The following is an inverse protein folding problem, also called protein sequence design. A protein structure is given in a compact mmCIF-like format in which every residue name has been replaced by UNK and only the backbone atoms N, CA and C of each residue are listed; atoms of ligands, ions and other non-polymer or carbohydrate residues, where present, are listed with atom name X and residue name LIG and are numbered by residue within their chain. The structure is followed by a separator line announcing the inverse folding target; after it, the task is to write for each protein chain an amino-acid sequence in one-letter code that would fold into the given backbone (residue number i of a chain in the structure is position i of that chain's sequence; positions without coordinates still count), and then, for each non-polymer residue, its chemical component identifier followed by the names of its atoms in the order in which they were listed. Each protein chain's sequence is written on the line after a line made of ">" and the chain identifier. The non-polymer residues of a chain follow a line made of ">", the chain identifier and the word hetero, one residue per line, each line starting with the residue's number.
data_IF_518458505639
#
_entry.id   IF_518458505639
#
_cell.length_a   1.000
_cell.length_b   1.000
_cell.length_c   1.000
_cell.angle_alpha   90.00
_cell.angle_beta   90.00
_cell.angle_gamma   90.00
#
_symmetry.space_group_name_H-M   'P 1'
#
loop_
_entity.id
_entity.type
_entity.pdbx_description
1 polymer ?
#
# COMPACT_ATOMS: atom_id res chain seq x y z
N UNK A 1 18.68 -23.26 20.70
CA UNK A 1 18.58 -21.90 21.08
C UNK A 1 18.02 -21.07 20.50
N UNK A 2 16.79 -21.80 19.52
CA UNK A 2 15.98 -20.88 18.96
C UNK A 2 14.25 -20.88 19.42
N UNK A 3 14.34 -21.72 20.62
CA UNK A 3 12.68 -21.94 21.20
C UNK A 3 12.49 -21.07 22.04
N UNK A 4 13.01 -20.65 23.17
CA UNK A 4 12.80 -20.08 24.44
C UNK A 4 12.51 -17.98 23.70
N UNK A 5 13.32 -17.90 22.76
CA UNK A 5 13.21 -16.48 22.60
C UNK A 5 11.86 -16.02 21.07
N UNK A 6 11.46 -17.15 20.75
CA UNK A 6 10.31 -17.09 19.73
C UNK A 6 8.62 -16.78 20.63
N UNK A 7 8.62 -18.10 21.81
CA UNK A 7 7.63 -18.24 22.66
C UNK A 7 7.85 -16.85 23.62
N UNK A 8 8.85 -16.45 24.02
CA UNK A 8 8.76 -14.86 24.49
C UNK A 8 7.86 -13.66 23.71
N UNK A 9 8.17 -13.65 22.60
CA UNK A 9 7.77 -12.32 21.93
C UNK A 9 6.39 -12.47 21.46
N UNK A 10 5.97 -13.89 21.54
CA UNK A 10 4.37 -14.46 21.51
C UNK A 10 4.13 -13.68 22.52
N UNK A 11 4.45 -14.22 24.00
CA UNK A 11 3.87 -13.79 25.26
C UNK A 11 3.89 -12.64 25.39
N UNK A 12 4.89 -11.64 24.82
CA UNK A 12 4.95 -9.76 24.29
C UNK A 12 3.34 -9.48 23.95
N UNK A 13 2.93 -10.02 22.94
CA UNK A 13 1.74 -9.84 22.29
C UNK A 13 0.69 -10.31 22.76
N UNK A 14 0.91 -11.11 23.49
CA UNK A 14 -0.43 -12.11 24.49
C UNK A 14 -0.70 -10.60 25.82
N UNK A 15 0.78 -10.10 26.39
CA UNK A 15 0.39 -9.07 27.25
C UNK A 15 0.15 -7.73 26.81
N UNK A 16 0.34 -7.33 25.72
CA UNK A 16 0.05 -6.57 24.98
C UNK A 16 -1.27 -6.47 24.55
N UNK A 17 -2.21 -7.54 24.47
CA UNK A 17 -3.52 -7.75 24.00
C UNK A 17 -4.00 -7.23 25.78
N UNK A 18 -3.30 -7.69 27.14
CA UNK A 18 -3.87 -7.40 28.14
C UNK A 18 -4.46 -5.91 28.64
N UNK A 19 -3.13 -5.32 28.17
CA UNK A 19 -3.24 -3.96 28.27
C UNK A 19 -3.84 -3.42 27.72
N UNK A 20 -4.34 -4.09 26.24
CA UNK A 20 -5.44 -3.01 25.31
C UNK A 20 -6.97 -3.29 26.53
N UNK A 21 -7.15 -4.72 26.80
CA UNK A 21 -8.36 -4.55 27.51
C UNK A 21 -8.50 -3.95 28.83
N UNK A 22 -7.38 -3.95 29.57
CA UNK A 22 -7.04 -2.89 30.79
C UNK A 22 -7.48 -1.51 30.29
N UNK A 23 -6.71 -1.10 29.26
CA UNK A 23 -6.64 0.44 29.31
C UNK A 23 -7.15 1.29 27.97
N UNK A 24 -7.38 0.31 26.65
CA UNK A 24 -8.20 1.00 25.55
C UNK A 24 -9.19 0.31 25.53
N UNK A 25 -9.84 -0.80 25.81
CA UNK A 25 -10.90 -1.03 25.53
C UNK A 25 -12.30 -0.65 25.85
N UNK A 26 -12.09 0.24 27.70
CA UNK A 26 -12.82 1.24 28.02
C UNK A 26 -13.44 1.91 27.40
N UNK A 27 -12.26 2.77 26.65
CA UNK A 27 -12.77 3.97 25.54
C UNK A 27 -13.36 3.56 24.30
N UNK A 28 -12.93 2.20 23.71
CA UNK A 28 -13.96 2.19 22.85
C UNK A 28 -14.87 0.93 22.72
N UNK A 29 -15.02 0.59 23.83
CA UNK A 29 -16.00 -0.79 24.08
C UNK A 29 -17.26 -0.37 23.36
N UNK A 30 -17.88 0.74 23.86
CA UNK A 30 -19.52 1.23 22.78
C UNK A 30 -19.15 1.57 21.43
N UNK A 31 -18.03 1.82 21.06
CA UNK A 31 -18.13 1.71 19.09
C UNK A 31 -17.67 0.33 18.45
N UNK A 32 -16.73 -0.47 19.71
CA UNK A 32 -16.93 -2.11 19.51
C UNK A 32 -18.03 -2.54 19.22
N UNK A 33 -19.05 -2.32 19.62
CA UNK A 33 -20.09 -2.68 20.15
C UNK A 33 -21.33 -2.63 19.03
N UNK A 34 -21.09 -0.74 18.66
CA UNK A 34 -21.99 -0.45 17.76
C UNK A 34 -21.49 -1.02 16.34
N UNK A 35 -20.20 -1.06 16.00
CA UNK A 35 -19.85 -1.39 15.03
C UNK A 35 -20.20 -3.38 14.97
N UNK A 36 -19.97 -3.94 16.02
CA UNK A 36 -20.25 -5.30 15.58
C UNK A 36 -21.95 -5.56 15.01
N UNK A 37 -22.91 -4.25 15.37
CA UNK A 37 -24.27 -4.95 15.35
C UNK A 37 -24.80 -3.89 14.13
N UNK A 38 -24.15 -2.84 13.60
CA UNK A 38 -24.47 -2.02 12.53
C UNK A 38 -23.26 -2.02 11.69
N UNK A 39 -22.67 -2.96 11.77
CA UNK A 39 -21.91 -3.17 10.11
C UNK A 39 -20.35 -1.36 9.96
N UNK A 40 -19.58 -2.11 9.11
CA UNK A 40 -18.89 -0.55 9.09
C UNK A 40 -19.33 0.00 7.71
N UNK A 41 -18.92 1.45 8.18
CA UNK A 41 -18.86 2.48 7.06
C UNK A 41 -17.79 3.40 6.37
N UNK A 42 -16.82 2.54 6.22
CA UNK A 42 -15.65 3.64 6.10
C UNK A 42 -15.64 4.36 4.98
N UNK A 43 -14.87 5.60 5.15
CA UNK A 43 -15.40 6.98 4.24
C UNK A 43 -14.15 7.20 2.85
N UNK A 44 -13.12 6.01 3.44
CA UNK A 44 -11.92 5.87 2.42
C UNK A 44 -11.51 4.28 2.65
N UNK A 45 -10.87 4.31 1.39
CA UNK A 45 -9.81 3.04 1.28
C UNK A 45 -8.42 3.39 0.81
N UNK A 46 -7.42 2.80 1.92
CA UNK A 46 -6.08 3.03 1.91
C UNK A 46 -5.33 1.98 1.40
N UNK A 47 -4.63 1.64 0.31
CA UNK A 47 -3.73 0.61 -0.29
C UNK A 47 -2.49 1.04 0.30
N UNK A 48 -1.81 0.55 1.38
CA UNK A 48 -0.57 0.79 2.15
C UNK A 48 0.42 -0.45 1.97
N UNK A 49 1.77 -0.16 1.97
CA UNK A 49 2.91 -1.26 1.74
C UNK A 49 2.55 -2.05 3.33
N UNK A 50 2.96 -3.24 3.55
CA UNK A 50 3.15 -4.23 4.42
C UNK A 50 3.86 -3.94 5.33
N UNK A 51 5.16 -3.11 4.89
CA UNK A 51 6.42 -2.35 6.04
C UNK A 51 5.36 -2.10 7.25
N UNK A 52 6.40 -3.02 8.17
CA UNK A 52 5.60 -2.50 9.29
C UNK A 52 6.01 -1.36 10.19
N UNK A 53 6.63 -0.38 9.36
CA UNK A 53 6.94 1.16 9.96
C UNK A 53 5.64 2.05 9.52
N UNK A 54 4.49 1.57 8.72
CA UNK A 54 3.61 2.07 7.70
C UNK A 54 2.47 2.22 8.83
N UNK A 55 1.40 2.73 9.21
CA UNK A 55 0.55 2.73 9.73
C UNK A 55 -0.78 3.61 9.19
N UNK A 56 -1.29 3.20 8.28
CA UNK A 56 -2.14 4.68 7.94
C UNK A 56 -2.59 5.26 9.31
N UNK A 57 -3.56 4.30 10.21
CA UNK A 57 -4.45 4.62 11.15
C UNK A 57 -3.81 5.55 12.01
N UNK A 58 -2.66 5.18 12.22
CA UNK A 58 -1.69 6.18 13.19
C UNK A 58 -1.18 7.55 12.52
N UNK A 59 -0.95 7.43 11.10
CA UNK A 59 -0.71 8.39 10.20
C UNK A 59 -2.25 9.38 10.59
N UNK A 60 -3.22 9.53 10.38
CA UNK A 60 -4.00 9.82 10.12
C UNK A 60 -4.92 9.83 11.72
N UNK A 61 -4.77 9.34 12.38
CA UNK A 61 -5.24 9.46 13.56
C UNK A 61 -6.61 8.94 13.56
N UNK A 62 -6.90 8.00 12.58
CA UNK A 62 -7.91 7.12 12.37
C UNK A 62 -8.57 6.11 13.32
N UNK A 63 -9.68 5.68 13.50
CA UNK A 63 -10.24 4.49 14.65
C UNK A 63 -10.82 3.23 13.77
N UNK A 64 -11.10 2.66 14.50
CA UNK A 64 -12.02 1.39 14.22
C UNK A 64 -13.31 1.78 13.65
N UNK A 65 -13.29 1.51 11.99
CA UNK A 65 -13.99 1.56 11.34
C UNK A 65 -13.90 2.84 10.02
N UNK A 66 -13.38 3.51 10.71
CA UNK A 66 -12.95 4.97 10.00
C UNK A 66 -12.11 4.85 8.19
N UNK A 67 -11.42 3.76 8.30
CA UNK A 67 -10.58 3.36 6.79
C UNK A 67 -10.73 1.86 6.75
N UNK A 68 -11.24 1.29 5.30
CA UNK A 68 -11.14 0.30 4.35
C UNK A 68 -9.36 -0.27 4.11
N UNK A 69 -8.68 -0.73 5.00
CA UNK A 69 -7.31 -1.21 4.61
C UNK A 69 -7.12 -2.27 3.23
N UNK A 70 -6.24 -2.17 2.56
CA UNK A 70 -5.68 -2.98 1.60
C UNK A 70 -4.15 -2.85 2.09
N UNK A 71 -3.34 -3.88 2.48
CA UNK A 71 -1.89 -3.94 2.65
C UNK A 71 -1.36 -4.84 1.96
N UNK A 72 -0.57 -4.81 0.73
CA UNK A 72 0.78 -5.28 0.40
C UNK A 72 1.96 -5.15 0.12
N UNK A 73 3.21 -5.87 -0.58
CA UNK A 73 3.98 -5.45 -0.52
C UNK A 73 4.44 -3.86 -2.16
N UNK A 74 4.57 -3.32 -1.39
CA UNK A 74 5.01 -1.81 -2.13
C UNK A 74 3.86 -0.96 -2.68
N UNK A 75 2.91 -1.10 -2.06
CA UNK A 75 1.16 -0.81 -1.92
C UNK A 75 1.10 -0.29 -3.80
N UNK A 76 1.30 -2.07 -4.63
CA UNK A 76 0.46 -2.04 -5.62
C UNK A 76 -0.85 -2.26 -5.85
N UNK A 77 -1.52 -1.58 -7.36
CA UNK A 77 -2.38 -1.95 -7.43
C UNK A 77 -2.47 -2.35 -8.69
N UNK A 78 -2.91 -3.93 -8.68
CA UNK A 78 -2.68 -4.58 -10.09
C UNK A 78 -3.61 -3.97 -11.31
N UNK A 79 -3.62 -3.75 -12.73
CA UNK A 79 -4.48 -3.70 -13.97
C UNK A 79 -5.70 -4.52 -13.06
N UNK A 80 -6.79 -3.89 -13.88
CA UNK A 80 -8.09 -4.67 -14.04
C UNK A 80 -7.94 -5.90 -14.87
N UNK A 81 -8.00 -7.02 -14.37
CA UNK A 81 -8.03 -8.01 -15.35
C UNK A 81 -9.39 -9.23 -14.89
N UNK A 82 -9.42 -9.99 -15.60
CA UNK A 82 -10.81 -10.34 -15.50
C UNK A 82 -10.32 -11.94 -15.89
N UNK A 83 -8.72 -12.31 -16.13
CA UNK A 83 -8.43 -13.24 -16.85
C UNK A 83 -8.21 -14.95 -16.13
N UNK A 84 -8.76 -14.43 -14.40
CA UNK A 84 -9.14 -15.68 -13.40
C UNK A 84 -7.61 -15.39 -12.48
N UNK A 85 -7.76 -15.33 -11.50
CA UNK A 85 -6.37 -15.45 -10.15
C UNK A 85 -7.36 -14.82 -8.91
N UNK A 86 -6.27 -15.26 -7.73
CA UNK A 86 -6.93 -15.03 -6.41
C UNK A 86 -6.33 -13.40 -6.46
N UNK A 87 -7.35 -12.09 -6.93
CA UNK A 87 -6.67 -11.06 -6.77
C UNK A 87 -6.93 -10.30 -5.32
N UNK A 88 -6.11 -10.43 -4.28
CA UNK A 88 -6.95 -9.80 -3.00
C UNK A 88 -7.52 -8.74 -2.73
N UNK A 89 -5.66 -7.39 -3.60
CA UNK A 89 -6.41 -6.08 -3.90
C UNK A 89 -7.70 -5.49 -4.79
N UNK A 90 -7.76 -6.06 -5.87
CA UNK A 90 -9.02 -6.30 -7.19
C UNK A 90 -10.09 -6.39 -6.08
N UNK A 91 -10.72 -7.65 -5.35
CA UNK A 91 -11.41 -8.05 -4.36
C UNK A 91 -12.24 -6.79 -3.63
N UNK A 92 -10.69 -6.54 -2.75
CA UNK A 92 -10.56 -5.68 -1.73
C UNK A 92 -11.33 -4.15 -1.56
N UNK A 93 -10.91 -3.87 -3.39
CA UNK A 93 -11.08 -2.55 -4.04
C UNK A 93 -12.36 -2.49 -4.20
N UNK A 94 -13.06 -3.64 -5.20
CA UNK A 94 -14.43 -4.05 -5.70
C UNK A 94 -15.24 -3.90 -4.69
N UNK A 95 -15.26 -4.59 -3.43
CA UNK A 95 -15.76 -4.33 -1.99
C UNK A 95 -16.29 -2.86 -1.58
N UNK A 96 -15.05 -2.48 -1.39
CA UNK A 96 -14.88 -0.85 -0.38
C UNK A 96 -15.45 -0.15 -1.68
N UNK A 97 -15.53 0.32 -3.22
CA UNK A 97 -15.96 0.59 -4.10
C UNK A 97 -17.34 0.41 -4.05
N UNK A 98 -17.77 -0.69 -4.12
CA UNK A 98 -19.18 -0.98 -4.76
C UNK A 98 -19.93 -1.39 -3.94
N UNK A 99 -19.45 -2.10 -2.73
CA UNK A 99 -20.22 -2.27 -1.27
C UNK A 99 -20.45 -1.49 -0.42
N UNK A 100 -18.87 -0.64 0.19
CA UNK A 100 -19.52 0.16 1.32
C UNK A 100 -18.97 1.64 0.60
N UNK A 101 -19.53 1.64 -0.65
CA UNK A 101 -19.47 2.57 -1.00
C UNK A 101 -18.50 4.04 -0.50
N UNK A 102 -17.18 3.87 -0.44
CA UNK A 102 -15.98 4.83 -0.27
C UNK A 102 -16.42 6.56 -0.96
N UNK A 103 -15.67 6.94 -0.56
CA UNK A 103 -15.73 8.36 -0.76
C UNK A 103 -14.25 8.75 -1.54
N UNK A 104 -13.45 8.29 -0.97
CA UNK A 104 -11.79 8.32 -0.90
C UNK A 104 -11.24 6.80 -1.45
N UNK A 105 -10.22 6.91 -2.84
CA UNK A 105 -9.25 6.08 -2.44
C UNK A 105 -8.01 6.78 -2.23
N UNK A 106 -7.38 5.72 -1.66
CA UNK A 106 -5.59 6.51 -1.24
C UNK A 106 -4.64 5.42 -1.50
N UNK A 107 -3.80 5.50 -2.15
CA UNK A 107 -2.21 5.06 -2.49
C UNK A 107 -1.63 5.71 -1.64
N UNK A 108 -1.30 4.81 -0.41
CA UNK A 108 0.11 5.19 0.07
C UNK A 108 1.46 4.95 -0.13
N UNK A 109 2.22 5.37 -0.55
CA UNK A 109 3.50 5.34 -0.84
C UNK A 109 4.59 5.74 0.37
N UNK A 110 5.87 4.83 0.52
CA UNK A 110 6.80 5.79 1.67
C UNK A 110 8.23 5.05 1.30
N UNK A 111 8.74 6.12 2.13
CA UNK A 111 10.37 6.28 2.29
C UNK A 111 10.82 4.69 2.28
N UNK A 112 12.18 4.60 2.07
CA UNK A 112 12.74 3.44 1.92
C UNK A 112 11.95 1.88 2.06
N UNK A 113 11.24 1.44 0.93
CA UNK A 113 10.77 0.72 0.65
C UNK A 113 10.95 -0.83 0.39
N UNK A 114 11.16 -1.69 0.80
CA UNK A 114 11.64 -2.96 0.64
C UNK A 114 11.41 -3.75 -0.20
N UNK A 115 10.30 -3.53 -0.93
CA UNK A 115 9.84 -3.92 -2.20
C UNK A 115 10.29 -3.81 -3.59
N UNK A 116 10.24 -2.06 -3.19
CA UNK A 116 11.26 -1.14 -4.52
C UNK A 116 12.51 -1.67 -4.72
N UNK A 117 12.86 -1.25 -3.65
CA UNK A 117 14.18 -1.27 -3.41
C UNK A 117 14.64 -2.82 -4.21
N UNK A 118 14.31 -4.00 -3.47
CA UNK A 118 14.44 -5.06 -4.10
C UNK A 118 14.29 -5.39 -5.52
N UNK A 119 13.45 -5.11 -6.08
CA UNK A 119 13.23 -4.58 -7.56
C UNK A 119 14.07 -4.32 -8.11
N UNK A 120 15.13 -3.04 -7.90
CA UNK A 120 15.40 -2.24 -8.52
C UNK A 120 17.14 -2.83 -8.21
N UNK A 121 17.20 -3.31 -7.10
CA UNK A 121 18.03 -4.45 -6.97
C UNK A 121 18.44 -5.34 -7.98
N UNK A 122 17.53 -6.12 -8.44
CA UNK A 122 17.83 -7.46 -8.92
C UNK A 122 17.95 -6.62 -10.29
N UNK A 123 16.69 -5.91 -10.82
CA UNK A 123 17.19 -5.43 -12.16
C UNK A 123 18.35 -5.15 -12.15
N UNK A 124 18.84 -4.43 -11.81
CA UNK A 124 20.09 -4.24 -12.00
C UNK A 124 21.63 -5.37 -12.05
N UNK A 125 21.30 -5.98 -10.97
CA UNK A 125 21.69 -8.04 -11.29
C UNK A 125 21.85 -7.91 -12.93
N UNK A 126 19.88 -8.56 -13.26
CA UNK A 126 19.51 -8.98 -13.98
C UNK A 126 20.48 -8.38 -15.31
N UNK A 127 20.55 -7.31 -15.59
CA UNK A 127 21.08 -6.07 -16.42
C UNK A 127 22.64 -6.48 -16.77
N UNK A 128 23.66 -7.13 -15.69
CA UNK A 128 24.69 -7.13 -15.80
C UNK A 128 25.22 -8.10 -16.06
N UNK A 129 24.78 -9.47 -15.69
CA UNK A 129 24.77 -10.69 -15.82
C UNK A 129 24.40 -11.40 -16.94
N UNK A 130 23.29 -10.68 -17.59
CA UNK A 130 22.27 -11.16 -18.53
C UNK A 130 21.51 -12.20 -18.17
N UNK A 131 21.23 -12.28 -16.87
CA UNK A 131 20.13 -13.40 -16.88
C UNK A 131 18.80 -12.36 -16.68
N UNK A 132 17.72 -13.35 -17.51
CA UNK A 132 16.47 -12.64 -17.19
C UNK A 132 15.86 -12.69 -15.57
N UNK A 133 15.25 -11.72 -15.28
CA UNK A 133 14.69 -11.98 -13.67
C UNK A 133 13.80 -13.50 -13.75
N UNK A 134 13.87 -14.35 -12.87
CA UNK A 134 13.35 -15.51 -12.74
C UNK A 134 11.85 -15.07 -12.27
N UNK A 135 10.51 -15.57 -12.94
CA UNK A 135 9.19 -15.37 -12.86
C UNK A 135 8.78 -16.51 -11.67
N UNK A 136 9.14 -17.13 -10.88
CA UNK A 136 8.66 -18.10 -10.54
C UNK A 136 8.32 -18.33 -9.20
N UNK A 137 8.61 -17.29 -8.71
CA UNK A 137 7.72 -16.96 -7.56
C UNK A 137 6.59 -15.82 -7.38
N UNK A 138 6.25 -15.95 -5.87
CA UNK A 138 5.13 -14.73 -5.53
C UNK A 138 5.82 -13.56 -5.81
N UNK A 139 6.76 -13.37 -5.43
CA UNK A 139 6.74 -11.93 -5.08
C UNK A 139 7.60 -11.31 -6.61
N UNK A 140 8.04 -12.04 -7.32
CA UNK A 140 9.05 -11.49 -8.75
C UNK A 140 7.15 -11.50 -9.70
N UNK A 141 6.18 -12.20 -9.32
CA UNK A 141 5.21 -12.41 -10.07
C UNK A 141 4.34 -10.99 -9.84
N UNK A 142 4.11 -11.01 -8.45
CA UNK A 142 3.68 -9.43 -8.00
C UNK A 142 4.22 -8.36 -8.12
N UNK A 143 5.97 -8.22 -8.27
CA UNK A 143 6.75 -7.37 -8.88
C UNK A 143 6.55 -6.92 -10.42
N UNK A 144 6.23 -8.27 -11.51
CA UNK A 144 5.76 -7.60 -12.54
C UNK A 144 4.63 -6.47 -13.07
N UNK A 145 4.15 -6.26 -12.09
CA UNK A 145 3.23 -5.04 -12.29
C UNK A 145 3.73 -3.87 -12.42
N UNK A 146 4.58 -3.56 -11.52
CA UNK A 146 5.64 -2.68 -11.86
C UNK A 146 6.67 -2.39 -12.95
N UNK A 147 7.55 -4.07 -12.59
CA UNK A 147 8.70 -3.99 -13.37
C UNK A 147 8.79 -4.21 -14.83
N UNK A 148 7.06 -4.61 -15.68
CA UNK A 148 6.96 -4.37 -17.05
C UNK A 148 6.66 -2.63 -17.45
N UNK A 149 6.64 -1.97 -16.34
CA UNK A 149 6.28 -0.39 -16.28
C UNK A 149 7.51 0.44 -17.61
N UNK A 150 7.41 0.95 -18.60
CA UNK A 150 8.23 1.47 -19.22
C UNK A 150 9.02 2.69 -18.18
N UNK A 151 8.32 3.72 -17.47
CA UNK A 151 8.83 4.42 -16.98
C UNK A 151 9.36 4.07 -15.84
N UNK A 152 8.88 3.09 -14.57
CA UNK A 152 9.80 2.16 -14.08
C UNK A 152 11.54 2.11 -14.54
N UNK A 153 11.25 0.75 -15.70
CA UNK A 153 12.38 0.40 -16.09
C UNK A 153 13.61 1.56 -16.60
N UNK A 154 12.85 2.50 -16.90
CA UNK A 154 14.22 3.90 -16.82
C UNK A 154 14.41 4.84 -16.01
N UNK A 155 13.50 4.37 -14.52
CA UNK A 155 14.01 5.09 -13.41
C UNK A 155 15.38 3.65 -13.01
N UNK A 156 15.02 2.68 -13.17
CA UNK A 156 15.45 1.71 -12.87
C UNK A 156 17.13 1.58 -13.51
N UNK A 157 17.03 1.78 -14.39
CA UNK A 157 18.22 1.86 -15.25
C UNK A 157 19.31 3.00 -14.68
N UNK A 158 18.33 3.96 -14.63
CA UNK A 158 19.36 5.59 -13.73
C UNK A 158 19.68 4.55 -12.47
N UNK A 159 18.88 4.14 -11.73
CA UNK A 159 19.20 4.32 -9.94
C UNK A 159 20.30 3.31 -10.07
N UNK A 160 20.36 2.17 -11.06
CA UNK A 160 21.86 1.26 -11.47
C UNK A 160 22.89 2.25 -12.17
N UNK A 161 23.10 2.98 -12.32
CA UNK A 161 24.33 3.98 -12.83
C UNK A 161 24.55 4.83 -11.61
N UNK A 162 23.94 5.30 -10.85
CA UNK A 162 24.02 6.37 -10.11
C UNK A 162 24.24 5.79 -8.98
N UNK A 163 24.87 6.59 -7.53
CA UNK A 163 25.11 6.20 -6.02
C UNK A 163 23.53 5.21 -6.07
N UNK A 164 23.75 4.30 -5.33
CA UNK A 164 23.09 3.17 -5.15
C UNK A 164 22.26 4.11 -3.67
N UNK A 165 20.90 4.08 -3.58
CA UNK A 165 20.16 4.64 -2.39
C UNK A 165 19.30 5.35 -2.12
N UNK A 166 18.91 6.17 -3.37
CA UNK A 166 17.54 7.21 -3.58
C UNK A 166 17.19 6.41 -4.36
N UNK A 167 15.91 5.37 -3.69
CA UNK A 167 14.44 5.23 -4.67
C UNK A 167 13.33 5.99 -4.44
N UNK A 168 13.55 7.08 -3.97
CA UNK A 168 12.62 7.46 -3.95
C UNK A 168 11.73 8.32 -5.16
N UNK A 169 12.28 8.24 -6.49
CA UNK A 169 11.24 8.40 -7.68
C UNK A 169 10.62 7.01 -7.82
N UNK A 170 11.59 6.11 -7.81
CA UNK A 170 10.73 5.04 -7.83
C UNK A 170 9.43 4.43 -6.62
N UNK A 171 9.69 4.59 -6.15
CA UNK A 171 8.68 4.60 -4.84
C UNK A 171 7.26 5.71 -5.07
N UNK A 172 7.78 7.00 -5.54
CA UNK A 172 6.90 7.87 -6.18
C UNK A 172 6.02 7.19 -7.43
N UNK A 173 6.92 6.69 -8.31
CA UNK A 173 6.14 6.29 -9.85
C UNK A 173 5.13 4.82 -9.28
N UNK A 174 5.43 4.15 -8.15
CA UNK A 174 4.48 2.67 -7.54
C UNK A 174 3.37 3.49 -7.11
N UNK A 175 3.53 4.75 -6.79
CA UNK A 175 2.02 5.26 -5.92
C UNK A 175 1.45 5.83 -7.60
N UNK A 176 1.86 6.70 -8.20
CA UNK A 176 1.35 6.76 -10.04
C UNK A 176 1.35 5.88 -11.05
N UNK A 177 1.65 4.57 -10.86
CA UNK A 177 1.30 3.72 -11.59
C UNK A 177 0.29 2.90 -11.02
N UNK A 178 -0.17 3.14 -9.60
CA UNK A 178 -1.19 2.39 -9.03
C UNK A 178 -2.41 3.32 -8.84
N UNK A 179 -2.42 4.35 -9.16
CA UNK A 179 -3.10 5.45 -9.71
C UNK A 179 -3.46 5.17 -11.21
N UNK A 180 -2.71 4.67 -11.66
CA UNK A 180 -3.30 4.80 -13.18
C UNK A 180 -4.31 3.57 -13.51
N UNK A 181 -3.29 2.26 -12.82
CA UNK A 181 -4.02 1.28 -12.38
C UNK A 181 -5.40 1.15 -12.08
N UNK A 182 -5.47 2.04 -10.91
CA UNK A 182 -6.88 2.38 -10.12
C UNK A 182 -7.81 2.24 -11.06
N UNK A 183 -7.47 3.53 -12.52
CA UNK A 183 -8.15 4.39 -13.29
C UNK A 183 -8.42 3.02 -14.65
N UNK A 184 -7.98 1.92 -14.80
CA UNK A 184 -8.33 0.90 -15.52
C UNK A 184 -9.94 -0.49 -15.18
N UNK A 185 -10.19 0.10 -13.55
CA UNK A 185 -11.08 -0.55 -13.31
C UNK A 185 -12.51 0.36 -13.21
N UNK A 186 -13.69 -0.30 -14.27
CA UNK A 186 -14.97 -0.08 -14.81
C UNK A 186 -15.81 0.99 -13.52
N UNK A 187 -15.65 0.18 -12.07
CA UNK A 187 -16.73 0.99 -11.13
C UNK A 187 -15.65 2.40 -10.59
N UNK A 188 -14.51 2.21 -10.62
CA UNK A 188 -13.87 3.49 -10.44
C UNK A 188 -14.23 4.56 -11.15
N UNK A 189 -13.53 4.61 -12.71
CA UNK A 189 -14.04 5.74 -13.28
C UNK A 189 -15.38 5.94 -13.20
N UNK A 190 -16.32 5.22 -13.53
CA UNK A 190 -17.77 5.68 -13.49
C UNK A 190 -18.12 6.61 -11.99
N UNK A 191 -17.73 5.94 -10.98
CA UNK A 191 -17.55 6.70 -9.89
C UNK A 191 -16.83 8.19 -9.86
N UNK A 192 -15.52 7.82 -10.06
CA UNK A 192 -14.61 9.28 -10.16
C UNK A 192 -15.41 10.30 -11.21
N UNK A 193 -16.09 10.11 -12.11
CA UNK A 193 -16.50 10.92 -13.42
C UNK A 193 -17.55 11.19 -13.03
N UNK A 194 -18.76 10.53 -12.17
CA UNK A 194 -19.60 11.17 -11.09
C UNK A 194 -19.38 12.15 -10.30
N UNK A 195 -18.24 12.04 -9.68
CA UNK A 195 -17.56 12.96 -8.34
C UNK A 195 -18.23 12.09 -6.74
N UNK A 196 -18.09 11.11 -7.05
CA UNK A 196 -18.60 10.14 -5.99
C UNK A 196 -17.69 9.56 -5.23
N UNK A 197 -16.14 9.80 -6.17
CA UNK A 197 -15.24 9.02 -5.57
C UNK A 197 -14.07 9.80 -5.89
N UNK A 198 -13.08 10.33 -4.86
CA UNK A 198 -11.68 10.92 -4.91
C UNK A 198 -10.63 10.01 -4.93
N UNK A 199 -9.66 9.81 -5.89
CA UNK A 199 -8.29 8.96 -6.28
C UNK A 199 -7.31 9.92 -5.98
N UNK A 200 -6.50 9.52 -4.72
CA UNK A 200 -5.31 10.48 -4.00
C UNK A 200 -4.25 9.31 -4.37
N UNK A 201 -3.22 10.29 -4.48
CA UNK A 201 -1.49 9.43 -4.08
C UNK A 201 -1.18 10.05 -3.04
N UNK A 202 -0.48 9.41 -2.01
CA UNK A 202 0.56 10.03 -0.41
C UNK A 202 1.81 9.09 -0.68
N UNK A 203 2.19 10.15 -0.28
CA UNK A 203 4.14 9.44 0.35
C UNK A 203 4.51 9.83 1.54
N UNK A 204 4.62 8.47 2.33
CA UNK A 204 5.20 9.06 3.74
C UNK A 204 6.53 8.62 3.73
N UNK A 205 7.20 10.37 3.95
CA UNK A 205 8.81 9.82 4.73
C UNK A 205 8.85 9.56 5.55
N UNK A 206 9.52 8.65 6.23
CA UNK A 206 9.00 7.77 7.64
C UNK A 206 10.26 8.40 8.56
N UNK A 207 11.49 8.74 7.85
CA UNK A 207 12.09 9.46 8.61
C UNK A 207 11.90 10.70 9.16
N UNK A 208 11.52 11.56 8.54
CA UNK A 208 10.91 12.60 8.61
C UNK A 208 9.36 13.17 9.31
N UNK A 209 8.72 11.66 9.55
CA UNK A 209 7.14 12.02 9.26
C UNK A 209 6.52 12.31 8.37
N UNK A 210 6.81 13.18 7.58
CA UNK A 210 6.54 13.89 6.61
C UNK A 210 5.54 13.09 5.75
N UNK A 211 4.03 13.44 5.06
CA UNK A 211 3.21 13.16 4.02
C UNK A 211 3.35 14.26 2.86
N UNK A 212 3.08 14.02 1.69
CA UNK A 212 3.03 14.26 0.50
C UNK A 212 1.94 13.96 -0.25
N UNK A 213 1.12 14.74 -0.91
CA UNK A 213 0.44 14.78 -1.61
C UNK A 213 1.04 14.37 -3.12
N UNK A 214 0.20 13.50 -4.23
CA UNK A 214 0.40 13.87 -5.47
C UNK A 214 -0.30 14.72 -5.95
N UNK A 215 0.22 15.83 -6.97
CA UNK A 215 -0.43 16.74 -7.71
C UNK A 215 -0.01 16.73 -9.03
N UNK A 216 -1.63 15.76 -9.38
CA UNK A 216 -1.86 15.69 -11.21
C UNK A 216 -1.36 16.96 -11.74
N UNK A 217 -1.57 18.31 -11.80
CA UNK A 217 -1.46 19.30 -12.48
C UNK A 217 -0.21 19.45 -12.73
N UNK A 218 0.70 19.70 -11.44
CA UNK A 218 2.31 19.79 -12.09
C UNK A 218 2.74 18.64 -11.70
N UNK A 219 1.96 17.43 -12.00
CA UNK A 219 3.36 15.92 -11.71
C UNK A 219 4.45 15.71 -11.02
N UNK A 220 3.99 16.19 -9.60
CA UNK A 220 5.15 16.53 -8.02
C UNK A 220 4.08 15.76 -6.87
N UNK A 221 4.93 15.45 -6.23
CA UNK A 221 4.02 15.46 -4.83
C UNK A 221 4.52 16.39 -4.49
N UNK A 222 3.45 17.38 -3.56
CA UNK A 222 3.91 18.29 -2.63
C UNK A 222 3.27 18.09 -0.85
N UNK A 223 3.90 18.66 0.05
CA UNK A 223 3.38 18.68 1.25
C UNK A 223 2.08 18.78 1.12
N UNK A 224 1.40 17.60 2.45
CA UNK A 224 -0.14 17.92 2.56
C UNK A 224 -0.18 18.34 4.15
#
# INVERSE_FOLDING_TARGET
>A
MCGEDHDDFIHHLADGHHQFLDQELPKHIEMFKRLSEQGQSPRAVVIACSDSRVHPNLLTQSGPGDLFLVRNVANLVPPYDRSGGYHGTSAALEYAVTSLEVEAVIVLGHSRCGGVRALSDRCCKAAQEGEKPRQSDFIDQWMAIAADDGKVKKLVEQNCQTEKGNYRPLEERMVTLSLENLRTFPFIREREAAGKLAVHGWYFHIAEGRLFAWNPEEGIFKPL
#
